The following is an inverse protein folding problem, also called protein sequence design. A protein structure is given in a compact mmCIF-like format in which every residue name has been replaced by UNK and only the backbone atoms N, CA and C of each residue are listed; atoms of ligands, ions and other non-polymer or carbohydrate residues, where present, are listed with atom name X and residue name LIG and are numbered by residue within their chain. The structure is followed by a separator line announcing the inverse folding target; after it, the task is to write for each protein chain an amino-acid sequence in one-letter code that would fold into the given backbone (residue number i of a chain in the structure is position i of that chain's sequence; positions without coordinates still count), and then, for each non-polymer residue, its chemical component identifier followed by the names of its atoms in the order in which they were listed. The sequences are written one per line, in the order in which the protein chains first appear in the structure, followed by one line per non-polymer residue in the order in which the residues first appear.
data_IF_290793440576
#
_entry.id   IF_290793440576
#
_cell.length_a   1.000
_cell.length_b   1.000
_cell.length_c   1.000
_cell.angle_alpha   90.00
_cell.angle_beta   90.00
_cell.angle_gamma   90.00
#
_symmetry.space_group_name_H-M   'P 1'
#
loop_
_entity.id
_entity.type
_entity.pdbx_description
1 polymer ?
#
# COMPACT_ATOMS: atom_id res chain seq x y z
N UNK A 1 -67.79 47.90 -33.75
CA UNK A 1 -67.93 49.43 -34.54
C UNK A 1 -66.45 48.95 -35.35
N UNK A 2 -66.06 49.36 -36.27
CA UNK A 2 -64.63 50.07 -36.63
C UNK A 2 -63.42 48.97 -36.78
N UNK A 3 -63.87 48.75 -37.86
CA UNK A 3 -62.40 47.99 -38.86
C UNK A 3 -61.61 49.33 -38.98
N UNK A 4 -60.22 49.69 -39.91
CA UNK A 4 -59.55 48.53 -40.60
C UNK A 4 -57.86 48.78 -41.03
N UNK A 5 -57.63 47.92 -41.30
CA UNK A 5 -56.55 47.78 -42.04
C UNK A 5 -55.15 48.84 -42.04
N UNK A 6 -53.87 47.81 -42.68
CA UNK A 6 -52.77 48.23 -43.02
C UNK A 6 -51.69 47.78 -43.55
N UNK A 7 -50.75 47.38 -43.96
CA UNK A 7 -50.55 47.13 -45.26
C UNK A 7 -49.58 45.85 -45.61
N UNK A 8 -49.63 45.63 -46.89
CA UNK A 8 -48.55 44.09 -47.63
C UNK A 8 -47.60 45.81 -47.93
N UNK A 9 -46.05 45.72 -48.28
CA UNK A 9 -45.73 44.99 -49.68
C UNK A 9 -43.84 45.04 -49.43
N UNK A 10 -43.53 43.75 -50.15
CA UNK A 10 -42.16 43.70 -50.54
C UNK A 10 -40.88 42.86 -49.53
N UNK A 11 -40.23 42.05 -49.66
CA UNK A 11 -39.97 41.16 -50.64
C UNK A 11 -38.53 41.34 -51.15
N UNK A 12 -37.42 40.06 -51.11
CA UNK A 12 -36.01 39.93 -51.36
C UNK A 12 -35.10 39.05 -50.40
N UNK A 13 -35.17 37.68 -50.46
CA UNK A 13 -33.65 36.83 -50.49
C UNK A 13 -32.44 37.50 -49.81
N UNK A 14 -31.73 36.39 -48.71
CA UNK A 14 -31.18 36.13 -48.87
C UNK A 14 -30.20 35.22 -47.41
N UNK A 15 -29.80 34.30 -47.87
CA UNK A 15 -28.79 33.90 -46.68
C UNK A 15 -28.95 33.41 -45.19
N UNK A 16 -28.31 31.93 -44.90
CA UNK A 16 -27.36 31.23 -44.09
C UNK A 16 -28.40 30.31 -42.66
N UNK A 17 -28.47 29.16 -43.04
CA UNK A 17 -28.29 28.18 -41.96
C UNK A 17 -28.10 28.81 -40.46
N UNK A 18 -28.60 28.52 -39.36
CA UNK A 18 -28.03 28.50 -37.87
C UNK A 18 -29.23 27.22 -37.31
N UNK A 19 -28.60 26.05 -37.00
CA UNK A 19 -29.08 24.70 -36.27
C UNK A 19 -29.29 25.73 -34.94
N UNK A 20 -30.45 24.86 -34.57
CA UNK A 20 -30.91 26.39 -32.97
C UNK A 20 -31.07 24.57 -31.98
N UNK A 21 -30.14 24.39 -31.12
CA UNK A 21 -30.46 23.11 -30.28
C UNK A 21 -31.62 23.86 -29.50
N UNK A 22 -33.00 22.76 -29.26
CA UNK A 22 -33.67 22.78 -28.27
C UNK A 22 -32.99 21.85 -26.91
N UNK A 23 -32.77 22.57 -25.73
CA UNK A 23 -32.09 21.94 -24.84
C UNK A 23 -33.66 21.08 -24.09
N UNK A 24 -33.55 20.16 -23.97
CA UNK A 24 -34.41 19.10 -22.30
C UNK A 24 -33.11 18.72 -21.46
N UNK A 25 -33.00 19.37 -20.50
CA UNK A 25 -32.24 18.93 -19.49
C UNK A 25 -32.88 17.87 -18.74
N UNK A 26 -31.94 17.08 -18.53
CA UNK A 26 -32.34 15.44 -18.09
C UNK A 26 -31.11 15.85 -16.85
N UNK A 27 -31.38 15.81 -15.88
CA UNK A 27 -31.15 15.84 -14.48
C UNK A 27 -30.56 14.05 -14.26
N UNK A 28 -29.58 14.00 -14.96
CA UNK A 28 -28.56 12.75 -14.32
C UNK A 28 -28.00 12.36 -13.08
N UNK A 29 -28.79 11.57 -12.17
CA UNK A 29 -27.98 10.56 -10.82
C UNK A 29 -26.67 10.27 -11.76
N UNK A 30 -25.64 10.47 -10.43
CA UNK A 30 -24.30 9.86 -11.17
C UNK A 30 -24.47 8.70 -11.00
N UNK A 31 -24.31 7.80 -12.17
CA UNK A 31 -24.27 6.74 -12.56
C UNK A 31 -22.28 6.32 -11.86
N UNK A 32 -22.96 5.87 -11.11
CA UNK A 32 -21.17 5.05 -10.43
C UNK A 32 -21.15 3.69 -12.09
N UNK A 33 -20.38 4.68 -12.42
CA UNK A 33 -19.92 3.77 -14.17
C UNK A 33 -18.54 2.97 -13.40
N UNK A 34 -18.61 1.46 -13.51
CA UNK A 34 -17.28 0.68 -13.51
C UNK A 34 -16.07 1.27 -14.78
N UNK A 35 -14.98 1.29 -14.15
CA UNK A 35 -13.81 1.94 -14.86
C UNK A 35 -12.61 1.04 -14.97
N UNK A 36 -12.77 0.82 -15.87
CA UNK A 36 -11.17 -0.48 -15.74
C UNK A 36 -10.08 0.16 -16.45
N UNK A 37 -9.21 -0.31 -15.52
CA UNK A 37 -7.94 0.34 -15.38
C UNK A 37 -7.30 0.51 -16.87
N UNK A 38 -5.98 1.09 -16.62
CA UNK A 38 -5.22 1.31 -18.02
C UNK A 38 -3.70 0.98 -18.29
N UNK A 39 -3.02 0.33 -19.04
CA UNK A 39 -1.54 0.18 -18.81
C UNK A 39 -1.39 1.30 -20.05
N UNK A 40 0.04 1.92 -19.75
CA UNK A 40 0.58 2.85 -21.15
C UNK A 40 1.35 1.63 -21.55
N UNK A 41 1.94 2.09 -22.84
CA UNK A 41 2.94 1.59 -23.68
C UNK A 41 4.15 1.66 -22.72
N UNK A 42 4.89 0.33 -22.88
CA UNK A 42 6.19 0.48 -21.96
C UNK A 42 7.76 1.35 -22.41
N UNK A 43 8.35 2.46 -21.66
CA UNK A 43 9.29 2.63 -21.88
C UNK A 43 10.70 2.05 -21.17
N UNK A 44 11.41 2.11 -22.23
CA UNK A 44 13.23 2.40 -21.85
C UNK A 44 13.46 2.95 -20.78
N UNK A 45 13.38 3.09 -19.52
CA UNK A 45 14.26 3.06 -18.91
C UNK A 45 16.01 2.79 -18.55
N UNK A 46 17.16 3.72 -18.62
CA UNK A 46 18.23 2.96 -18.35
C UNK A 46 19.13 3.63 -17.01
N UNK A 47 19.54 2.83 -15.92
CA UNK A 47 20.30 3.82 -14.89
C UNK A 47 20.58 2.06 -14.44
N UNK A 48 21.89 2.59 -13.06
CA UNK A 48 22.24 0.88 -12.71
C UNK A 48 22.64 -0.11 -13.34
N UNK A 49 21.93 -1.16 -12.79
CA UNK A 49 22.78 -2.49 -13.03
C UNK A 49 21.97 -2.73 -14.48
N UNK A 50 20.39 -2.69 -14.30
CA UNK A 50 19.69 -3.14 -15.38
C UNK A 50 18.89 -2.03 -16.38
N UNK A 51 18.58 -2.07 -17.36
CA UNK A 51 18.20 -1.62 -18.55
C UNK A 51 16.48 -2.34 -17.93
N UNK A 52 15.38 -1.36 -17.50
CA UNK A 52 13.96 -1.52 -17.18
C UNK A 52 13.55 -1.36 -18.59
N UNK A 53 12.31 -2.00 -18.72
CA UNK A 53 10.75 -1.33 -19.34
C UNK A 53 9.68 -1.19 -18.38
N UNK A 54 9.62 0.40 -18.39
CA UNK A 54 8.71 0.53 -17.32
C UNK A 54 7.46 0.87 -17.80
N UNK A 55 6.14 0.70 -17.11
CA UNK A 55 5.26 0.90 -17.79
C UNK A 55 4.16 1.68 -16.50
N UNK A 56 3.62 2.33 -16.88
CA UNK A 56 2.79 3.60 -15.87
C UNK A 56 1.67 2.60 -16.04
N UNK A 57 0.92 2.43 -14.95
CA UNK A 57 -0.59 1.90 -14.43
C UNK A 57 -1.55 3.11 -14.00
N UNK A 58 -2.61 3.11 -14.92
CA UNK A 58 -3.54 3.78 -14.13
C UNK A 58 -4.93 3.35 -13.60
N UNK A 59 -4.97 3.13 -12.65
CA UNK A 59 -5.95 2.48 -11.56
C UNK A 59 -7.40 2.27 -12.05
N UNK A 60 -8.27 1.49 -12.52
CA UNK A 60 -9.70 2.14 -12.49
C UNK A 60 -10.62 0.96 -10.97
N UNK A 61 -11.45 1.18 -10.91
CA UNK A 61 -12.61 0.44 -9.65
C UNK A 61 -12.17 -0.85 -9.72
N UNK A 62 -12.40 -1.44 -10.96
CA UNK A 62 -12.19 -3.09 -11.41
C UNK A 62 -10.72 -3.34 -11.20
N UNK A 63 -10.72 -4.48 -10.00
CA UNK A 63 -9.29 -5.26 -10.56
C UNK A 63 -8.62 -5.71 -11.69
N UNK A 64 -7.74 -5.56 -12.34
CA UNK A 64 -6.79 -5.66 -12.93
C UNK A 64 -5.98 -6.12 -13.25
N UNK A 65 -5.43 -7.28 -13.44
CA UNK A 65 -3.98 -8.31 -13.52
C UNK A 65 -3.45 -7.55 -14.59
N UNK A 66 -2.16 -7.40 -13.70
CA UNK A 66 -0.85 -6.45 -13.92
C UNK A 66 -0.01 -7.66 -14.85
N UNK A 67 0.40 -8.51 -14.24
CA UNK A 67 0.80 -10.22 -14.37
C UNK A 67 0.25 -11.19 -13.35
N UNK A 68 1.10 -12.27 -14.27
CA UNK A 68 0.19 -13.77 -13.20
C UNK A 68 1.15 -13.42 -11.87
N UNK A 69 -0.41 -13.37 -10.81
CA UNK A 69 0.27 -12.97 -9.54
C UNK A 69 0.12 -11.23 -8.96
N UNK A 70 0.24 -10.72 -9.64
CA UNK A 70 0.11 -9.54 -9.44
C UNK A 70 -1.32 -8.56 -10.11
N UNK A 71 -2.43 -8.35 -9.49
CA UNK A 71 -3.87 -7.83 -9.60
C UNK A 71 -3.19 -6.32 -9.09
N UNK A 72 -4.36 -5.61 -9.62
CA UNK A 72 -3.91 -3.83 -8.88
C UNK A 72 -5.63 -3.12 -9.37
N UNK A 73 -6.19 -2.71 -8.37
CA UNK A 73 -7.44 -2.02 -7.99
C UNK A 73 -7.72 -0.39 -7.35
N UNK A 74 -8.30 0.42 -7.67
CA UNK A 74 -8.57 1.57 -7.18
C UNK A 74 -9.40 1.44 -6.09
N UNK A 75 -9.50 2.21 -4.94
CA UNK A 75 -10.69 1.83 -4.17
C UNK A 75 -11.38 3.54 -3.99
N UNK A 76 -12.59 4.17 -3.79
CA UNK A 76 -13.04 5.32 -3.33
C UNK A 76 -14.14 5.52 -2.55
N UNK A 77 -14.57 6.04 -1.76
CA UNK A 77 -15.48 6.10 -0.84
C UNK A 77 -15.07 5.89 0.33
N UNK A 78 -16.17 5.46 1.25
CA UNK A 78 -16.19 5.13 2.83
C UNK A 78 -15.72 3.62 2.91
N UNK A 79 -14.68 3.66 3.44
CA UNK A 79 -13.97 1.99 3.74
C UNK A 79 -14.04 1.45 4.94
N UNK A 80 -15.07 2.49 5.62
CA UNK A 80 -15.60 1.88 7.19
C UNK A 80 -14.21 1.70 8.29
N UNK A 81 -13.26 2.25 8.15
CA UNK A 81 -12.28 2.19 9.01
C UNK A 81 -12.51 3.30 9.89
N UNK A 82 -12.72 4.39 10.36
CA UNK A 82 -13.34 5.16 10.87
C UNK A 82 -13.97 4.56 12.07
N UNK A 83 -15.60 3.86 11.11
CA UNK A 83 -16.28 3.06 12.05
C UNK A 83 -15.83 1.86 13.28
N UNK A 84 -14.74 1.43 12.45
CA UNK A 84 -13.56 -0.01 13.05
C UNK A 84 -13.27 0.87 13.95
N UNK A 85 -12.52 1.88 14.42
CA UNK A 85 -11.67 2.08 15.24
C UNK A 85 -13.11 2.75 16.19
N UNK A 86 -13.93 3.59 15.86
CA UNK A 86 -14.87 3.75 16.89
C UNK A 86 -15.74 2.62 17.46
N UNK A 87 -15.56 1.70 17.08
CA UNK A 87 -15.77 0.39 18.06
C UNK A 87 -14.78 -0.10 18.85
N UNK A 88 -13.42 0.62 18.91
CA UNK A 88 -12.42 -0.45 19.31
C UNK A 88 -11.23 -0.82 18.69
N UNK A 89 -11.37 -0.91 17.38
CA UNK A 89 -10.73 -1.48 16.64
C UNK A 89 -10.78 -3.17 16.92
N UNK A 90 -9.65 -3.66 17.43
CA UNK A 90 -9.25 -4.95 16.67
C UNK A 90 -8.41 -5.66 17.53
N UNK A 91 -8.22 -7.10 18.51
CA UNK A 91 -7.59 -7.17 19.13
C UNK A 91 -6.63 -8.93 18.77
N UNK A 92 -7.23 -9.16 17.37
CA UNK A 92 -6.81 -9.87 16.43
C UNK A 92 -7.42 -10.20 15.12
N UNK A 93 -6.66 -11.11 14.14
CA UNK A 93 -7.26 -10.87 13.00
C UNK A 93 -8.59 -11.58 12.87
N UNK A 94 -9.02 -12.17 13.59
CA UNK A 94 -10.17 -13.11 13.39
C UNK A 94 -11.73 -11.64 13.81
N UNK A 95 -10.87 -10.96 14.34
CA UNK A 95 -11.51 -9.79 15.10
C UNK A 95 -12.20 -8.66 13.74
N UNK A 96 -10.85 -8.77 12.75
CA UNK A 96 -10.80 -7.80 11.51
C UNK A 96 -11.45 -8.35 10.71
N UNK A 97 -11.41 -9.40 10.68
CA UNK A 97 -12.47 -10.80 9.57
C UNK A 97 -13.83 -10.30 10.11
N UNK A 98 -13.95 -11.11 11.49
CA UNK A 98 -15.60 -10.72 11.97
C UNK A 98 -16.24 -9.61 11.78
N UNK A 99 -15.42 -8.24 11.90
CA UNK A 99 -15.98 -6.44 11.57
C UNK A 99 -16.05 -6.69 10.06
N UNK A 100 -14.93 -7.23 9.16
CA UNK A 100 -15.61 -6.80 7.40
C UNK A 100 -16.81 -8.18 7.17
N UNK A 101 -16.81 -8.97 8.20
CA UNK A 101 -18.32 -10.49 7.56
C UNK A 101 -19.30 -9.19 7.62
N UNK A 102 -19.64 -8.94 8.62
CA UNK A 102 -21.06 -8.27 9.54
C UNK A 102 -21.39 -6.77 9.28
N UNK A 103 -20.44 -5.76 8.30
CA UNK A 103 -20.40 -4.39 8.20
C UNK A 103 -20.37 -4.31 6.71
N UNK A 104 -19.56 -4.86 5.89
CA UNK A 104 -18.91 -4.91 4.61
C UNK A 104 -19.64 -6.03 3.71
N UNK A 105 -19.72 -7.37 4.22
CA UNK A 105 -19.65 -8.37 3.20
C UNK A 105 -20.91 -9.19 3.62
N UNK A 106 -22.31 -8.44 3.92
CA UNK A 106 -23.54 -9.34 3.65
C UNK A 106 -23.62 -10.37 4.60
N UNK A 107 -22.78 -10.54 5.48
CA UNK A 107 -22.94 -11.68 6.51
C UNK A 107 -22.15 -12.88 5.84
N UNK A 108 -21.33 -12.89 5.40
CA UNK A 108 -20.65 -14.09 4.50
C UNK A 108 -19.56 -14.47 5.98
N UNK A 109 -19.45 -15.38 6.52
CA UNK A 109 -18.71 -15.52 7.39
C UNK A 109 -17.21 -16.35 7.22
N UNK A 110 -16.08 -15.35 7.17
CA UNK A 110 -14.95 -15.74 6.54
C UNK A 110 -13.74 -16.44 8.28
N UNK A 111 -13.11 -17.42 7.98
CA UNK A 111 -12.68 -17.80 8.90
C UNK A 111 -11.40 -17.46 9.98
N UNK A 112 -10.52 -17.89 10.07
CA UNK A 112 -9.43 -17.47 10.88
C UNK A 112 -8.07 -17.94 10.57
N UNK A 113 -6.98 -17.05 10.37
CA UNK A 113 -5.51 -17.19 9.63
C UNK A 113 -4.55 -17.63 10.44
N UNK A 114 -3.86 -18.50 9.70
CA UNK A 114 -2.49 -19.04 10.10
C UNK A 114 -1.23 -19.46 8.78
N UNK A 115 0.29 -19.28 8.89
CA UNK A 115 0.94 -19.42 8.46
C UNK A 115 2.18 -19.11 8.13
N UNK A 116 3.18 -19.63 9.16
CA UNK A 116 4.61 -19.66 8.89
C UNK A 116 5.65 -18.32 8.46
N UNK A 117 6.84 -18.78 8.58
CA UNK A 117 8.08 -17.20 8.74
C UNK A 117 8.58 -17.22 7.17
N UNK A 118 8.76 -15.84 7.45
CA UNK A 118 9.36 -15.17 5.96
C UNK A 118 10.45 -14.08 6.09
N UNK A 119 10.76 -13.24 5.57
CA UNK A 119 12.25 -11.92 5.30
C UNK A 119 11.37 -11.47 4.94
N UNK A 120 12.07 -10.02 4.95
CA UNK A 120 11.37 -8.62 4.67
C UNK A 120 13.01 -7.85 4.58
N UNK A 121 13.34 -6.71 3.80
CA UNK A 121 14.23 -5.71 4.17
C UNK A 121 13.95 -4.33 3.30
N UNK A 122 14.08 -3.29 4.07
CA UNK A 122 13.88 -2.03 3.60
C UNK A 122 15.01 -1.01 4.21
N UNK A 123 14.91 0.01 3.17
CA UNK A 123 15.67 1.30 2.72
C UNK A 123 15.07 2.83 2.68
N UNK A 124 15.67 3.48 3.73
CA UNK A 124 15.06 4.98 3.50
C UNK A 124 16.48 5.33 2.53
N UNK A 125 16.36 6.30 1.67
CA UNK A 125 17.64 6.89 1.39
C UNK A 125 17.27 8.40 0.42
N UNK A 126 18.01 9.37 0.87
CA UNK A 126 17.70 10.74 -0.04
C UNK A 126 17.86 10.28 -1.78
N UNK A 127 17.07 10.95 -2.59
CA UNK A 127 17.03 10.66 -3.88
C UNK A 127 18.08 11.68 -4.47
N UNK A 128 18.93 11.28 -5.72
CA UNK A 128 19.47 12.26 -5.87
C UNK A 128 18.91 13.12 -7.06
N UNK A 129 17.78 13.09 -7.37
CA UNK A 129 16.83 14.13 -8.05
C UNK A 129 16.18 15.04 -7.35
N UNK A 130 16.67 14.99 -5.22
CA UNK A 130 15.82 15.97 -4.25
C UNK A 130 14.50 14.96 -4.17
N UNK A 131 14.20 15.09 -2.81
CA UNK A 131 13.09 14.32 -1.94
C UNK A 131 13.78 13.24 -1.68
N UNK A 132 12.89 12.06 -1.35
CA UNK A 132 12.99 11.01 -0.14
C UNK A 132 12.98 9.74 -1.01
N UNK A 133 13.06 8.33 -0.77
CA UNK A 133 12.79 7.23 -1.63
C UNK A 133 12.81 6.00 -0.03
N UNK A 134 11.84 5.00 -0.19
CA UNK A 134 11.88 4.32 0.94
C UNK A 134 11.60 2.74 -0.36
N UNK A 135 12.49 2.07 0.13
CA UNK A 135 12.74 0.75 -0.81
C UNK A 135 12.44 -0.35 0.28
N UNK A 136 11.64 -1.33 -0.36
CA UNK A 136 11.11 -2.53 0.43
C UNK A 136 11.00 -4.08 -0.28
N UNK A 137 11.64 -5.08 -0.01
CA UNK A 137 11.69 -6.27 -0.05
C UNK A 137 10.34 -6.87 0.63
N UNK A 138 9.38 -7.73 0.19
CA UNK A 138 8.60 -8.60 0.56
C UNK A 138 8.83 -10.07 0.10
N UNK A 139 9.79 -10.96 0.91
CA UNK A 139 10.27 -12.36 0.86
C UNK A 139 9.35 -13.12 1.32
N UNK A 140 8.40 -14.44 0.67
CA UNK A 140 7.03 -15.00 0.56
C UNK A 140 7.81 -16.51 -0.76
N UNK A 141 6.85 -17.50 -0.33
CA UNK A 141 6.58 -18.10 -0.85
C UNK A 141 5.89 -18.03 -2.13
N UNK A 142 5.83 -18.06 -3.40
CA UNK A 142 4.80 -17.81 -4.06
C UNK A 142 3.63 -17.08 -3.79
N UNK A 143 2.86 -16.09 -4.18
CA UNK A 143 1.97 -15.44 -3.41
C UNK A 143 1.10 -15.00 -5.12
N UNK A 144 -0.19 -14.54 -4.20
CA UNK A 144 -1.05 -13.37 -4.82
C UNK A 144 -0.68 -12.02 -4.43
N UNK A 145 -0.20 -11.04 -4.86
CA UNK A 145 0.14 -9.47 -4.63
C UNK A 145 -1.17 -8.41 -4.80
N UNK A 146 -1.99 -8.15 -4.20
CA UNK A 146 -2.55 -7.23 -4.88
C UNK A 146 -2.43 -5.57 -4.69
N UNK A 147 -2.36 -4.46 -5.70
CA UNK A 147 -1.62 -3.56 -4.98
C UNK A 147 -3.15 -2.58 -5.28
N UNK A 148 -3.10 -1.82 -4.06
CA UNK A 148 -4.92 -1.11 -3.95
C UNK A 148 -3.98 0.32 -3.73
N UNK A 149 -4.62 1.12 -4.82
CA UNK A 149 -4.72 3.06 -4.54
C UNK A 149 -6.12 3.43 -3.76
N UNK A 150 -6.07 3.69 -2.40
CA UNK A 150 -7.14 4.07 -1.80
C UNK A 150 -7.59 5.47 -1.46
N UNK A 151 -8.48 6.15 -2.17
CA UNK A 151 -9.11 7.46 -2.13
C UNK A 151 -10.60 7.41 -0.53
N UNK A 152 -10.34 6.91 0.81
CA UNK A 152 -11.10 6.96 1.57
C UNK A 152 -11.65 9.04 1.73
N UNK A 153 -13.19 8.81 2.15
CA UNK A 153 -13.87 10.13 2.36
C UNK A 153 -13.26 11.38 3.54
N UNK A 154 -12.69 9.90 4.34
CA UNK A 154 -12.28 11.22 5.76
C UNK A 154 -10.99 10.80 5.85
N UNK A 155 -10.25 10.22 5.18
CA UNK A 155 -8.23 10.04 5.26
C UNK A 155 -7.86 10.07 3.86
N UNK A 156 -6.37 10.38 4.76
CA UNK A 156 -5.18 10.62 3.25
C UNK A 156 -5.40 9.74 2.22
N UNK A 157 -5.15 9.82 1.10
CA UNK A 157 -5.15 8.90 0.09
C UNK A 157 -3.93 7.94 0.03
N UNK A 158 -4.17 6.59 -0.67
CA UNK A 158 -2.54 5.83 -0.20
C UNK A 158 -2.44 4.83 -1.48
N UNK A 159 -1.08 4.34 -1.62
CA UNK A 159 -1.01 2.91 -2.00
C UNK A 159 -0.86 2.01 -1.25
N UNK A 160 -0.99 0.98 -1.20
CA UNK A 160 -0.88 -0.47 -0.29
C UNK A 160 -0.43 -1.77 -1.11
N UNK A 161 0.78 -2.35 -0.49
CA UNK A 161 0.55 -3.47 -1.07
C UNK A 161 0.12 -4.36 -0.15
N UNK A 162 -0.77 -5.57 -0.57
CA UNK A 162 -1.52 -6.81 0.35
C UNK A 162 -1.25 -8.23 -0.88
N UNK A 163 -0.97 -9.05 0.91
CA UNK A 163 -1.26 -10.44 0.10
C UNK A 163 -2.10 -11.28 0.29
N UNK A 164 -2.60 -11.55 -0.90
CA UNK A 164 -4.14 -12.03 -0.89
C UNK A 164 -4.16 -13.32 -0.40
N UNK A 165 -3.35 -14.27 -0.60
CA UNK A 165 -3.43 -15.75 -0.01
C UNK A 165 -3.58 -15.40 1.57
N UNK A 166 -3.08 -14.92 2.06
CA UNK A 166 -3.39 -14.16 3.73
C UNK A 166 -4.66 -14.04 3.89
N UNK A 167 -5.65 -13.53 3.17
CA UNK A 167 -6.77 -13.10 3.10
C UNK A 167 -7.73 -13.97 2.78
N UNK A 168 -7.23 -14.84 1.96
CA UNK A 168 -7.68 -15.59 1.65
C UNK A 168 -7.80 -17.25 2.20
N UNK A 169 -6.68 -17.61 2.96
CA UNK A 169 -6.39 -18.32 4.36
C UNK A 169 -7.43 -17.85 5.57
N UNK A 170 -7.24 -17.28 5.80
CA UNK A 170 -7.97 -16.34 6.81
C UNK A 170 -9.61 -16.67 6.46
N UNK A 171 -9.94 -16.40 4.98
CA UNK A 171 -11.17 -16.78 4.87
C UNK A 171 -11.71 -18.30 4.16
N UNK A 172 -11.21 -19.42 4.76
CA UNK A 172 -11.29 -20.70 3.96
C UNK A 172 -11.77 -20.78 2.79
N UNK A 173 -10.64 -19.96 2.04
CA UNK A 173 -10.74 -19.96 0.22
C UNK A 173 -12.40 -19.41 -0.18
N UNK A 174 -12.83 -18.49 0.81
CA UNK A 174 -13.87 -17.92 0.24
C UNK A 174 -13.61 -16.40 -0.10
N UNK A 175 -12.78 -16.05 0.02
CA UNK A 175 -12.45 -14.40 -0.44
C UNK A 175 -12.28 -14.81 -2.15
N UNK A 176 -11.80 -15.65 -2.54
CA UNK A 176 -11.71 -15.94 -3.77
C UNK A 176 -12.93 -15.86 -4.61
N UNK A 177 -13.51 -15.97 -3.97
CA UNK A 177 -15.24 -16.20 -4.51
C UNK A 177 -16.09 -15.30 -4.25
N UNK A 178 -15.84 -14.32 -3.62
CA UNK A 178 -16.24 -12.26 -3.30
C UNK A 178 -16.20 -12.00 -4.86
N UNK A 179 -17.30 -10.86 -4.68
CA UNK A 179 -16.55 -9.71 -5.62
C UNK A 179 -15.95 -9.14 -5.62
N UNK A 180 -15.00 -7.92 -6.57
CA UNK A 180 -14.09 -7.61 -6.63
C UNK A 180 -14.07 -6.82 -5.68
N UNK A 181 -15.22 -6.03 -5.36
CA UNK A 181 -15.26 -4.73 -4.55
C UNK A 181 -14.98 -5.57 -2.91
N UNK A 182 -15.50 -6.21 -2.98
CA UNK A 182 -15.79 -7.30 -1.51
C UNK A 182 -13.87 -7.71 -1.43
N UNK A 183 -13.21 -8.12 -2.16
CA UNK A 183 -11.63 -8.33 -1.96
C UNK A 183 -11.17 -7.15 -1.88
N UNK A 184 -11.50 -5.85 -2.74
CA UNK A 184 -10.45 -4.86 -2.50
C UNK A 184 -10.80 -3.87 -1.12
N UNK A 185 -12.18 -4.32 -0.13
CA UNK A 185 -12.28 -3.70 0.96
C UNK A 185 -11.57 -4.62 1.96
N UNK A 186 -11.40 -6.31 1.61
CA UNK A 186 -10.76 -7.07 2.54
C UNK A 186 -9.25 -6.46 2.44
N UNK A 187 -8.71 -6.02 1.15
CA UNK A 187 -7.28 -5.90 1.22
C UNK A 187 -7.03 -4.54 1.71
N UNK A 188 -8.26 -3.31 1.65
CA UNK A 188 -7.80 -2.06 2.50
C UNK A 188 -7.40 -2.35 3.69
N UNK A 189 -8.23 -3.80 4.76
CA UNK A 189 -7.79 -4.06 6.33
C UNK A 189 -6.26 -4.80 6.23
N UNK A 190 -5.86 -5.23 5.51
CA UNK A 190 -4.66 -6.16 5.47
C UNK A 190 -3.80 -5.56 4.83
N UNK A 191 -3.21 -4.42 4.74
CA UNK A 191 -1.85 -3.98 3.97
C UNK A 191 -0.02 -4.55 4.30
N UNK A 192 0.48 -4.60 4.15
CA UNK A 192 2.17 -5.38 4.65
C UNK A 192 2.70 -3.50 4.49
N UNK A 193 2.82 -3.35 3.38
CA UNK A 193 3.61 -1.77 3.05
C UNK A 193 2.27 -0.82 2.15
N UNK A 194 3.03 0.45 2.67
CA UNK A 194 2.00 1.42 1.58
C UNK A 194 3.25 3.03 1.99
N UNK A 195 2.45 4.00 0.95
CA UNK A 195 2.79 5.40 1.32
C UNK A 195 1.70 5.97 0.69
N UNK A 196 1.53 7.14 1.55
CA UNK A 196 0.02 8.29 1.78
C UNK A 196 0.75 9.12 1.17
N UNK A 197 -0.70 10.08 0.33
CA UNK A 197 -0.09 11.50 -0.53
C UNK A 197 0.15 12.52 0.47
N UNK A 198 0.64 12.23 1.87
CA UNK A 198 1.84 12.95 2.46
C UNK A 198 3.14 12.74 2.83
N UNK A 199 3.42 11.82 1.39
CA UNK A 199 5.07 11.17 1.67
C UNK A 199 5.27 10.31 2.92
N UNK A 200 4.24 9.74 4.31
CA UNK A 200 4.55 8.53 4.88
C UNK A 200 4.15 7.63 4.25
N UNK A 201 5.16 6.63 4.48
CA UNK A 201 5.77 5.07 3.87
C UNK A 201 5.53 4.51 5.16
N UNK A 202 5.49 2.89 5.12
CA UNK A 202 5.33 2.26 6.10
C UNK A 202 5.25 0.86 5.62
N UNK A 203 6.43 -0.08 6.43
CA UNK A 203 6.05 -1.44 6.23
C UNK A 203 6.42 -2.04 7.35
N UNK A 204 5.50 -3.79 7.33
CA UNK A 204 6.04 -4.74 8.49
C UNK A 204 6.99 -5.39 8.31
N UNK A 205 7.98 -5.76 8.91
CA UNK A 205 9.15 -6.54 8.91
C UNK A 205 8.88 -7.61 10.11
N UNK A 206 9.00 -9.07 9.73
CA UNK A 206 9.02 -10.09 10.49
C UNK A 206 10.60 -10.51 11.14
N UNK A 207 10.32 -10.78 13.01
CA UNK A 207 11.32 -11.06 13.46
C UNK A 207 11.48 -12.65 13.84
N UNK A 208 12.36 -13.55 13.68
CA UNK A 208 12.57 -14.94 13.52
C UNK A 208 12.63 -15.19 15.20
N UNK A 209 11.42 -14.50 16.27
CA UNK A 209 11.38 -14.81 17.28
C UNK A 209 10.21 -15.49 17.71
N UNK A 210 10.05 -16.34 18.71
CA UNK A 210 9.04 -17.21 19.23
C UNK A 210 8.27 -15.96 20.16
N UNK A 211 8.85 -14.78 20.72
CA UNK A 211 7.51 -14.14 21.04
C UNK A 211 6.82 -13.55 20.53
N UNK A 212 5.52 -12.66 20.89
CA UNK A 212 4.76 -12.41 19.95
C UNK A 212 4.26 -11.02 21.05
N UNK A 213 3.84 -9.65 20.09
CA UNK A 213 3.52 -8.61 21.02
C UNK A 213 1.92 -8.84 21.04
N UNK A 214 1.06 -8.46 22.47
CA UNK A 214 0.11 -8.70 22.91
C UNK A 214 -0.76 -7.67 24.09
N UNK A 215 -0.76 -6.43 23.70
CA UNK A 215 -0.62 -5.50 25.09
C UNK A 215 -2.32 -5.54 25.47
N UNK A 216 -2.43 -4.62 26.60
CA UNK A 216 -3.85 -4.90 26.66
C UNK A 216 -4.05 -4.19 27.98
N UNK A 217 -4.03 -3.07 27.82
CA UNK A 217 -5.15 -1.60 28.78
C UNK A 217 -5.77 -1.64 28.32
N UNK A 218 -6.33 0.14 28.68
CA UNK A 218 -7.60 0.02 28.68
C UNK A 218 -7.50 1.41 26.84
N UNK A 219 -6.42 1.12 26.27
CA UNK A 219 -6.91 1.86 24.92
C UNK A 219 -7.22 1.16 24.49
N UNK A 220 -7.98 1.38 22.50
CA UNK A 220 -7.99 0.65 21.66
C UNK A 220 -7.47 0.20 21.02
N UNK A 221 -7.31 -1.07 20.49
CA UNK A 221 -7.13 -2.05 20.05
C UNK A 221 -6.46 -2.35 18.19
N UNK A 222 -5.24 -2.77 18.02
CA UNK A 222 -4.82 -3.44 16.42
C UNK A 222 -4.28 -3.86 16.51
N UNK A 223 -4.15 -4.49 15.12
CA UNK A 223 -3.93 -5.89 14.42
C UNK A 223 -2.50 -5.24 13.73
N UNK A 224 -1.33 -5.86 13.10
CA UNK A 224 -0.57 -5.53 12.48
C UNK A 224 -1.02 -4.62 11.19
N UNK A 225 -2.11 -5.35 10.35
CA UNK A 225 -2.12 -4.75 9.21
C UNK A 225 -2.97 -3.12 9.06
N UNK A 226 -3.80 -3.47 10.38
CA UNK A 226 -4.82 -2.40 10.53
C UNK A 226 -3.94 -0.92 11.32
N UNK A 227 -2.57 -1.11 12.07
CA UNK A 227 -2.19 -0.10 11.97
C UNK A 227 -0.98 0.39 11.05
N UNK A 228 -0.44 -0.24 10.04
CA UNK A 228 -0.47 -0.17 8.90
C UNK A 228 -1.43 0.76 8.14
N UNK A 229 -3.03 0.25 8.56
CA UNK A 229 -4.05 0.87 7.41
C UNK A 229 -4.30 2.61 8.20
N UNK A 230 -4.46 2.36 9.64
CA UNK A 230 -4.32 3.80 10.48
C UNK A 230 -3.02 4.43 10.52
N UNK A 231 -1.87 3.99 10.18
CA UNK A 231 -0.50 5.23 9.63
C UNK A 231 -1.09 5.41 8.35
N UNK A 232 -1.38 5.13 7.47
CA UNK A 232 -1.34 5.44 6.38
C UNK A 232 -2.50 6.34 6.19
N UNK A 233 -3.64 6.43 6.75
CA UNK A 233 -4.92 7.29 6.63
C UNK A 233 -4.66 8.84 7.61
N UNK A 234 -4.05 8.34 8.67
CA UNK A 234 -3.93 9.57 9.83
C UNK A 234 -2.64 10.63 10.12
N UNK A 235 -1.49 9.70 9.41
CA UNK A 235 -0.33 10.33 10.02
C UNK A 235 0.33 10.85 8.85
N UNK A 236 0.88 12.11 8.40
CA UNK A 236 1.79 13.08 7.76
C UNK A 236 3.18 12.77 7.75
N UNK A 237 3.40 12.24 9.09
CA UNK A 237 4.67 12.30 8.95
C UNK A 237 5.39 11.30 10.28
N UNK A 238 6.08 10.84 10.57
CA UNK A 238 7.09 9.58 11.43
C UNK A 238 6.08 10.07 13.00
N UNK A 239 6.68 11.36 13.28
CA UNK A 239 6.11 11.84 14.75
C UNK A 239 4.50 11.73 14.61
N UNK A 240 3.98 11.99 14.01
CA UNK A 240 2.38 11.49 13.81
C UNK A 240 2.05 10.11 13.43
N UNK A 241 3.02 9.29 13.27
CA UNK A 241 2.76 7.67 13.03
C UNK A 241 2.91 7.59 14.53
N UNK A 242 4.00 7.75 15.13
CA UNK A 242 4.68 7.48 16.36
C UNK A 242 3.60 7.72 17.81
N UNK A 243 3.13 8.74 17.65
CA UNK A 243 1.67 9.08 18.49
C UNK A 243 0.24 8.54 18.03
N UNK A 244 -0.17 8.17 16.82
CA UNK A 244 -0.81 7.40 16.67
C UNK A 244 -0.68 5.50 17.30
N UNK A 245 0.44 5.06 17.18
CA UNK A 245 0.96 3.89 17.63
C UNK A 245 0.87 3.35 19.14
N UNK A 246 1.33 4.66 20.04
CA UNK A 246 1.26 4.74 21.28
C UNK A 246 -0.22 5.26 21.97
N UNK A 247 -1.30 5.63 21.22
CA UNK A 247 -2.53 5.65 21.82
C UNK A 247 -3.43 4.40 21.30
N UNK A 248 -2.74 3.14 21.21
CA UNK A 248 -3.41 1.89 20.96
C UNK A 248 -2.50 0.70 21.61
N UNK A 249 -3.13 -0.17 21.60
CA UNK A 249 -2.76 -1.86 21.93
C UNK A 249 -2.58 -2.63 20.87
N UNK A 250 -0.89 -2.72 20.77
CA UNK A 250 -0.70 -3.51 19.56
C UNK A 250 -0.65 -4.95 19.86
N UNK A 251 -1.30 -5.61 18.86
CA UNK A 251 -1.33 -6.86 18.73
C UNK A 251 -0.87 -7.71 17.34
N UNK A 252 0.14 -8.70 17.18
CA UNK A 252 0.94 -8.95 16.05
C UNK A 252 -0.03 -10.10 15.47
N UNK A 253 -0.27 -9.89 14.64
CA UNK A 253 -1.01 -11.01 13.34
C UNK A 253 -0.03 -12.10 13.42
N UNK A 254 -1.20 -13.13 13.18
CA UNK A 254 -0.34 -14.66 12.92
C UNK A 254 0.16 -14.80 14.45
N UNK A 255 0.00 -14.32 15.46
CA UNK A 255 1.51 -14.93 16.35
C UNK A 255 2.68 -14.72 15.87
N UNK A 256 3.15 -14.04 14.90
CA UNK A 256 4.63 -13.65 14.53
C UNK A 256 5.19 -12.17 15.42
N UNK A 257 6.28 -12.24 15.71
CA UNK A 257 6.76 -11.34 16.03
C UNK A 257 7.21 -10.50 14.84
N UNK A 258 7.25 -9.23 14.66
CA UNK A 258 7.13 -7.94 13.95
C UNK A 258 7.84 -6.57 14.27
N UNK A 259 8.34 -5.98 13.72
CA UNK A 259 8.46 -4.39 13.81
C UNK A 259 8.14 -3.63 12.67
N UNK A 260 7.90 -2.16 12.59
CA UNK A 260 7.41 -1.47 11.59
C UNK A 260 8.97 -0.71 11.18
N UNK A 261 8.99 -0.50 9.89
CA UNK A 261 9.46 0.22 9.36
C UNK A 261 8.84 1.68 8.54
N UNK A 262 9.60 2.74 9.38
CA UNK A 262 8.15 4.51 8.60
C UNK A 262 9.92 4.87 8.56
N UNK A 263 9.08 6.07 7.64
CA UNK A 263 10.18 6.66 6.60
C UNK A 263 8.77 8.22 6.18
N UNK A 264 9.57 9.28 6.34
CA UNK A 264 8.89 10.65 5.55
C UNK A 264 9.24 11.53 4.65
N UNK A 265 8.38 11.88 4.05
CA UNK A 265 9.12 13.34 3.15
C UNK A 265 10.47 14.14 3.63
N UNK A 266 10.27 14.16 5.14
CA UNK A 266 11.32 15.17 5.47
C UNK A 266 12.57 14.21 5.74
N UNK A 267 12.35 13.23 5.59
CA UNK A 267 13.88 12.22 5.69
C UNK A 267 13.87 11.46 7.01
N UNK A 268 13.04 11.75 8.01
CA UNK A 268 13.26 11.15 9.39
C UNK A 268 12.76 9.38 8.88
N UNK A 269 13.31 8.55 9.37
CA UNK A 269 13.79 6.69 9.42
C UNK A 269 13.55 6.12 10.54
N UNK A 270 12.78 5.29 10.98
CA UNK A 270 12.72 4.83 12.43
C UNK A 270 12.14 3.36 12.41
N UNK A 271 12.60 2.38 13.16
CA UNK A 271 12.28 1.71 13.30
C UNK A 271 11.47 1.17 14.81
N UNK A 272 10.03 0.45 14.35
CA UNK A 272 9.16 0.51 15.74
C UNK A 272 8.93 -1.01 16.30
N UNK A 273 9.98 -1.30 17.49
CA UNK A 273 9.45 -2.53 17.90
C UNK A 273 8.88 -2.56 19.27
N UNK A 274 8.78 -3.68 19.44
CA UNK A 274 8.21 -4.28 20.73
C UNK A 274 8.78 -4.77 21.31
N UNK A 275 9.66 -4.49 23.11
CA UNK A 275 10.25 -5.25 23.68
C UNK A 275 9.49 -5.71 24.78
N UNK A 276 9.10 -6.83 24.89
CA UNK A 276 8.20 -7.52 26.48
C UNK A 276 7.48 -6.78 26.46
N UNK A 277 6.33 -6.29 25.19
CA UNK A 277 5.17 -5.91 25.16
C UNK A 277 5.37 -3.69 25.22
N UNK A 278 6.59 -3.47 25.18
CA UNK A 278 6.90 -2.17 25.41
C UNK A 278 7.42 -1.70 23.86
N UNK A 279 6.73 -0.51 23.09
CA UNK A 279 7.35 0.07 22.42
C UNK A 279 8.37 0.71 22.42
N UNK A 280 9.59 0.91 21.76
CA UNK A 280 11.12 0.95 21.56
C UNK A 280 11.22 1.18 19.90
N UNK A 281 11.90 2.83 20.05
CA UNK A 281 11.47 3.54 18.99
C UNK A 281 13.04 3.72 18.38
N UNK A 282 14.15 3.05 17.36
CA UNK A 282 15.28 3.35 16.82
C UNK A 282 15.08 4.18 15.70
N UNK A 283 16.04 4.81 15.42
CA UNK A 283 16.11 5.84 14.43
C UNK A 283 17.04 4.95 13.40
N UNK A 284 16.62 4.54 12.10
CA UNK A 284 17.51 3.64 11.27
C UNK A 284 16.83 4.34 9.86
N UNK A 285 17.79 3.75 8.62
CA UNK A 285 17.27 4.09 7.30
C UNK A 285 17.40 2.65 6.87
N UNK A 286 17.62 1.69 7.63
CA UNK A 286 17.78 0.53 6.90
C UNK A 286 17.13 -0.61 8.20
N UNK A 287 16.15 -1.19 7.77
CA UNK A 287 15.60 -2.49 8.43
C UNK A 287 15.18 -3.98 8.11
N UNK A 288 16.10 -5.02 8.71
CA UNK A 288 15.47 -6.48 8.00
C UNK A 288 15.38 -6.94 8.99
N UNK A 289 15.31 -8.63 9.45
CA UNK A 289 14.29 -9.37 10.61
C UNK A 289 14.97 -9.67 11.38
N UNK A 290 15.54 -9.04 12.16
CA UNK A 290 15.95 -8.68 13.48
C UNK A 290 15.62 -7.79 14.41
N UNK A 291 16.08 -7.89 15.76
CA UNK A 291 15.80 -6.68 16.63
C UNK A 291 17.17 -5.55 16.83
N UNK A 292 16.89 -4.33 16.48
CA UNK A 292 18.00 -3.26 16.51
C UNK A 292 17.82 -2.97 18.07
N UNK A 293 17.02 -2.93 18.79
CA UNK A 293 16.48 -2.49 19.85
C UNK A 293 17.75 -2.86 21.20
N UNK A 294 18.44 -2.06 21.53
CA UNK A 294 19.44 -2.45 22.76
C UNK A 294 18.92 -3.19 24.01
N UNK A 295 19.37 -3.91 24.50
CA UNK A 295 18.87 -4.95 25.56
C UNK A 295 19.10 -6.40 25.12
N UNK A 296 18.23 -7.13 26.09
CA UNK A 296 18.47 -8.92 26.26
C UNK A 296 17.72 -9.21 24.35
N UNK A 297 16.92 -8.36 23.95
CA UNK A 297 16.69 -9.16 22.57
C UNK A 297 17.80 -8.69 21.07
N UNK A 298 18.53 -7.95 21.19
CA UNK A 298 19.26 -7.23 20.28
C UNK A 298 20.01 -8.26 19.42
N UNK A 299 20.29 -8.15 18.00
CA UNK A 299 20.23 -8.85 17.61
C UNK A 299 19.69 -10.33 17.32
N UNK A 300 18.38 -10.59 17.54
CA UNK A 300 17.73 -12.03 17.59
C UNK A 300 17.24 -11.84 15.97
N UNK A 301 17.27 -12.83 15.25
CA UNK A 301 17.01 -12.81 14.09
C UNK A 301 18.13 -14.05 13.10
N UNK A 302 17.89 -14.06 12.25
CA UNK A 302 18.35 -15.05 11.05
C UNK A 302 19.79 -14.27 10.79
N UNK A 303 20.85 -14.97 10.69
CA UNK A 303 22.54 -14.69 10.02
C UNK A 303 21.97 -14.10 8.49
N UNK A 304 21.32 -14.78 7.69
CA UNK A 304 20.80 -13.95 6.54
C UNK A 304 20.33 -12.66 6.84
N UNK A 305 19.80 -12.51 7.47
CA UNK A 305 19.08 -10.85 8.32
C UNK A 305 20.16 -9.79 8.49
N UNK A 306 20.87 -10.71 9.24
CA UNK A 306 22.41 -9.62 9.24
C UNK A 306 23.14 -9.18 8.14
N UNK A 307 22.98 -10.25 7.47
CA UNK A 307 24.11 -10.19 5.97
C UNK A 307 23.39 -9.24 5.05
N UNK A 308 22.02 -9.33 4.90
CA UNK A 308 21.23 -7.95 3.89
C UNK A 308 21.42 -7.02 4.57
N UNK A 309 21.35 -7.48 5.92
CA UNK A 309 21.22 -5.43 6.32
C UNK A 309 22.75 -4.91 6.45
N UNK A 310 23.22 -5.91 6.64
CA UNK A 310 25.00 -5.41 6.07
C UNK A 310 25.19 -4.65 4.97
N UNK A 311 25.24 -5.33 3.94
CA UNK A 311 25.22 -5.27 2.66
C UNK A 311 24.39 -3.82 2.38
N UNK A 312 22.81 -3.16 2.67
CA UNK A 312 22.25 -2.35 2.48
C UNK A 312 22.72 -1.15 3.29
N UNK A 313 23.17 -1.52 4.47
CA UNK A 313 24.01 -0.60 4.99
C UNK A 313 25.22 -0.09 4.66
N UNK A 314 26.04 -1.14 3.99
CA UNK A 314 27.42 -0.80 3.15
C UNK A 314 27.22 0.10 1.77
N UNK A 315 26.24 -0.20 1.47
CA UNK A 315 25.49 0.34 0.48
C UNK A 315 24.90 1.75 0.42
N UNK A 316 24.27 1.64 1.33
CA UNK A 316 24.04 3.34 2.23
C UNK A 316 25.09 4.23 2.41
N UNK A 317 26.01 3.77 3.23
CA UNK A 317 27.50 4.23 3.33
C UNK A 317 28.26 5.20 2.60
N UNK A 318 28.04 3.92 1.44
CA UNK A 318 29.08 4.24 0.37
C UNK A 318 28.25 5.06 -0.59
N UNK A 319 26.86 5.36 -0.46
CA UNK A 319 25.80 6.09 -1.74
C UNK A 319 25.01 6.38 -0.68
N UNK A 320 24.99 7.96 0.17
CA UNK A 320 24.27 8.45 0.71
C UNK A 320 23.05 8.84 -0.13
N UNK A 321 23.28 9.00 -1.36
CA UNK A 321 22.01 9.66 -2.09
C UNK A 321 21.81 8.75 -3.25
N UNK A 322 20.90 7.89 -3.73
CA UNK A 322 20.77 7.07 -4.84
C UNK A 322 19.31 7.69 -5.52
N UNK A 323 19.43 7.17 -6.84
CA UNK A 323 18.54 7.56 -7.81
C UNK A 323 17.66 6.00 -7.82
N UNK A 324 16.51 6.17 -8.27
CA UNK A 324 15.54 5.21 -8.13
C UNK A 324 16.25 3.76 -9.04
N UNK A 325 16.88 4.10 -9.76
CA UNK A 325 17.30 2.91 -10.13
C UNK A 325 18.82 2.22 -9.56
N UNK A 326 19.30 2.87 -8.91
CA UNK A 326 20.33 2.56 -7.55
C UNK A 326 19.55 1.82 -6.48
N UNK A 327 18.35 2.56 -5.71
CA UNK A 327 17.36 1.84 -4.66
C UNK A 327 17.54 0.24 -5.18
N UNK A 328 16.49 0.52 -6.69
CA UNK A 328 16.46 -1.11 -7.54
C UNK A 328 17.45 -2.22 -7.04
N UNK A 329 19.04 -1.79 -7.41
CA UNK A 329 20.24 -2.14 -7.32
C UNK A 329 20.60 -3.11 -6.21
N UNK A 330 20.03 -1.93 -4.89
CA UNK A 330 20.43 -2.46 -3.68
C UNK A 330 19.83 -3.38 -3.11
N UNK A 331 18.18 -3.25 -3.67
CA UNK A 331 17.14 -4.04 -3.56
C UNK A 331 17.29 -6.06 -3.80
N UNK A 332 17.46 -5.74 -5.34
CA UNK A 332 18.18 -6.38 -6.17
C UNK A 332 19.39 -7.72 -4.95
N UNK A 333 20.32 -6.72 -4.68
CA UNK A 333 21.83 -7.31 -3.95
C UNK A 333 21.05 -7.87 -2.67
N UNK A 334 20.00 -7.70 -2.11
CA UNK A 334 19.42 -8.66 -1.14
C UNK A 334 17.98 -9.29 -1.45
N UNK A 335 17.55 -9.39 -2.60
CA UNK A 335 16.44 -10.74 -2.96
C UNK A 335 17.08 -12.17 -2.81
N UNK A 336 15.87 -12.69 -2.38
CA UNK A 336 16.01 -14.00 -1.70
C UNK A 336 16.80 -14.77 -2.75
N UNK A 337 16.67 -14.75 -4.30
CA UNK A 337 17.51 -15.57 -5.24
C UNK A 337 18.84 -15.78 -4.83
N UNK A 338 19.84 -14.10 -4.13
CA UNK A 338 21.30 -14.58 -3.97
C UNK A 338 21.38 -15.27 -2.50
N UNK A 339 20.20 -15.58 -1.80
CA UNK A 339 20.64 -16.09 -0.65
C UNK A 339 20.61 -17.75 -0.64
N UNK A 340 19.64 -18.21 -1.58
CA UNK A 340 19.34 -19.44 -1.83
C UNK A 340 18.40 -19.89 -0.30
N UNK A 341 16.94 -20.88 -1.09
CA UNK A 341 16.25 -21.10 -0.14
C UNK A 341 14.96 -21.54 -1.35
N UNK A 342 13.59 -21.37 -0.32
CA UNK A 342 12.51 -21.99 -1.29
C UNK A 342 11.50 -21.04 -1.30
N UNK A 343 12.09 -19.51 -0.65
CA UNK A 343 11.23 -18.55 -0.90
C UNK A 343 11.89 -17.65 -2.15
N UNK A 344 11.27 -16.92 -2.47
CA UNK A 344 11.49 -16.02 -3.47
C UNK A 344 11.14 -14.57 -2.98
N UNK A 345 11.54 -13.19 -3.05
CA UNK A 345 11.54 -11.82 -3.13
C UNK A 345 10.11 -11.58 -3.93
N UNK A 346 9.00 -12.07 -3.69
CA UNK A 346 7.62 -11.74 -4.48
C UNK A 346 7.09 -10.52 -5.14
N UNK A 347 7.86 -9.60 -4.42
CA UNK A 347 7.66 -7.54 -4.25
C UNK A 347 9.06 -7.21 -3.82
N UNK A 348 9.43 -6.33 -4.72
CA UNK A 348 9.95 -4.75 -4.37
C UNK A 348 9.31 -3.79 -5.19
N UNK A 349 9.42 -2.96 -4.34
CA UNK A 349 8.81 -1.70 -4.46
C UNK A 349 9.38 -0.25 -3.90
N UNK A 350 9.93 0.22 -4.78
CA UNK A 350 10.64 1.66 -4.46
C UNK A 350 9.20 2.90 -3.95
N UNK A 351 8.97 3.71 -3.29
CA UNK A 351 8.37 5.19 -2.98
C UNK A 351 9.05 5.98 -3.03
N UNK A 352 8.41 6.87 -4.23
CA UNK A 352 9.23 7.86 -4.35
C UNK A 352 8.45 9.34 -3.01
N UNK A 353 8.62 9.57 -1.91
CA UNK A 353 7.72 9.95 -0.91
C UNK A 353 7.85 11.49 -1.30
N UNK A 354 7.99 11.93 -2.31
CA UNK A 354 8.04 13.32 -2.57
C UNK A 354 7.17 13.87 -4.19
N UNK A 355 7.16 12.67 -5.01
CA UNK A 355 6.34 12.97 -5.83
C UNK A 355 5.48 11.90 -5.69
N UNK A 356 4.74 11.42 -5.34
CA UNK A 356 4.14 10.19 -4.38
C UNK A 356 3.61 8.98 -5.65
N UNK A 357 5.04 8.62 -6.22
CA UNK A 357 4.73 6.84 -7.18
C UNK A 357 5.51 5.91 -6.18
N UNK A 358 4.65 5.07 -6.34
CA UNK A 358 5.20 3.30 -6.21
C UNK A 358 5.87 2.69 -7.31
N UNK A 359 7.32 2.48 -7.55
CA UNK A 359 7.54 1.95 -8.59
C UNK A 359 7.73 0.30 -7.86
N UNK A 360 6.63 -1.00 -8.85
CA UNK A 360 6.97 -2.40 -8.45
C UNK A 360 7.74 -3.10 -9.64
N UNK A 361 8.60 -4.01 -8.67
CA UNK A 361 8.99 -4.98 -9.68
C UNK A 361 8.78 -6.69 -8.68
N UNK A 362 8.02 -7.25 -9.59
CA UNK A 362 7.81 -8.55 -9.39
C UNK A 362 8.35 -10.27 -9.34
N UNK A 363 8.02 -11.13 -8.56
CA UNK A 363 9.47 -11.97 -8.44
C UNK A 363 10.79 -11.86 -9.41
N UNK A 364 11.54 -10.50 -8.66
CA UNK A 364 13.07 -10.74 -8.67
C UNK A 364 13.13 -9.97 -10.04
N UNK A 365 11.99 -9.56 -11.09
CA UNK A 365 12.26 -9.17 -12.25
C UNK A 365 12.53 -7.88 -12.09
N UNK A 366 13.45 -7.33 -11.72
CA UNK A 366 14.10 -6.10 -11.94
C UNK A 366 14.56 -5.44 -13.70
N UNK A 367 14.38 -6.23 -14.72
CA UNK A 367 14.06 -5.70 -15.63
C UNK A 367 12.53 -4.92 -16.18
N UNK A 368 11.99 -5.50 -15.37
CA UNK A 368 10.30 -4.99 -16.04
C UNK A 368 9.48 -4.01 -15.02
N UNK A 369 9.07 -3.02 -14.54
CA UNK A 369 8.28 -2.32 -13.35
C UNK A 369 7.48 -1.89 -14.08
N UNK A 370 6.05 -2.01 -13.09
CA UNK A 370 5.10 -1.15 -12.97
C UNK A 370 5.07 0.23 -12.18
N UNK A 371 4.82 1.05 -12.63
CA UNK A 371 4.59 2.57 -11.32
C UNK A 371 2.90 2.78 -11.48
N UNK A 372 2.96 2.89 -10.20
CA UNK A 372 1.77 3.58 -9.79
C UNK A 372 2.16 4.89 -9.00
N UNK A 373 0.97 6.06 -9.50
CA UNK A 373 0.81 7.78 -8.92
C UNK A 373 0.00 7.43 -7.75
N UNK A 374 -0.23 8.44 -7.19
CA UNK A 374 -1.41 9.06 -6.49
C UNK A 374 -2.04 9.87 -6.69
#
# INVERSE_FOLDING_TARGET
MTSPFRSLTRLVIAGATVAALLATTGCAAPANGEQSGALSDSVTVTGGSHSEAATQVTLGDTVTSLEEGLDATRFSGDDGFSQFLDKGGASSDAQVVQYLGQHMLAGEAIGALIGNLFGCSTIAVRNTSDGWLFGRNFDWENVQAMIVESHPDDAYASITTVNMDFLDQGSDGMLSKLSDHARTIAALYAPLDGMNERGLAVSVNMIQDSATIDQNTDKPDLTTTTAIRLLLNQAANVDEALTLLRAYDMHSSMGMMIHLAIADAEGNSVAVEYVNNDMVVIDTSVLTNFYLADGDKHGIGTEESHQRYDQLTDTLQRKPRMSIAEVRDALDSVSKDDFGGFASTEWSVIYDLTEHTARYYHREDYTHSFTVAL
#
